data_IF_687134778041
#
_entry.id   IF_687134778041
#
_cell.length_a   1.000
_cell.length_b   1.000
_cell.length_c   1.000
_cell.angle_alpha   90.00
_cell.angle_beta   90.00
_cell.angle_gamma   90.00
#
_symmetry.space_group_name_H-M   'P 1'
#
loop_
_entity.id
_entity.type
_entity.pdbx_description
1 polymer ?
#
# COMPACT_ATOMS: atom_id res chain seq x y z
N UNK A 1 14.92 -24.23 -13.94
CA UNK A 1 15.90 -22.76 -13.62
C UNK A 1 14.84 -21.85 -13.96
N UNK A 2 13.82 -21.78 -13.88
CA UNK A 2 13.26 -20.12 -14.10
C UNK A 2 13.20 -19.34 -12.99
N UNK A 3 14.08 -19.21 -12.05
CA UNK A 3 14.19 -17.90 -11.44
C UNK A 3 14.58 -16.47 -11.94
N UNK A 4 15.16 -17.05 -13.29
CA UNK A 4 15.57 -15.24 -13.91
C UNK A 4 14.58 -14.78 -14.42
N UNK A 5 13.32 -15.59 -14.64
CA UNK A 5 11.73 -14.72 -14.80
C UNK A 5 11.08 -14.35 -13.72
N UNK A 6 10.25 -13.20 -14.40
CA UNK A 6 9.15 -12.92 -13.60
C UNK A 6 8.08 -12.65 -14.30
N UNK A 7 6.68 -13.11 -13.43
CA UNK A 7 5.40 -13.19 -14.14
C UNK A 7 5.31 -11.90 -13.31
N UNK A 8 4.26 -11.54 -14.67
CA UNK A 8 3.33 -9.86 -14.38
C UNK A 8 2.17 -10.31 -15.06
N UNK A 9 1.37 -9.47 -14.49
CA UNK A 9 -0.12 -9.58 -15.19
C UNK A 9 -0.21 -8.59 -16.52
N UNK A 10 -0.88 -8.63 -17.35
CA UNK A 10 -0.99 -7.56 -18.96
C UNK A 10 -0.94 -6.27 -18.88
N UNK A 11 -1.56 -6.37 -17.42
CA UNK A 11 -2.02 -4.63 -17.10
C UNK A 11 -0.87 -3.73 -16.91
N UNK A 12 0.03 -4.18 -16.14
CA UNK A 12 1.30 -3.63 -15.68
C UNK A 12 2.63 -4.12 -16.32
N UNK A 13 2.61 -4.32 -17.64
CA UNK A 13 3.32 -3.96 -18.63
C UNK A 13 3.36 -2.73 -19.41
N UNK A 14 4.49 -2.15 -19.55
CA UNK A 14 4.85 -0.99 -20.22
C UNK A 14 6.35 -1.30 -21.33
N UNK A 15 6.12 0.28 -22.40
CA UNK A 15 6.89 0.14 -23.50
C UNK A 15 8.03 -0.52 -22.93
N UNK A 16 9.00 -0.26 -21.80
CA UNK A 16 10.52 -0.43 -21.53
C UNK A 16 10.36 -2.32 -20.80
N UNK A 17 8.68 -2.85 -21.12
CA UNK A 17 9.03 -4.27 -20.62
C UNK A 17 9.20 -5.00 -22.12
N UNK A 18 8.54 -4.72 -23.00
CA UNK A 18 8.62 -5.25 -24.34
C UNK A 18 9.65 -6.12 -24.80
N UNK A 19 11.48 -5.80 -24.52
CA UNK A 19 12.27 -6.50 -25.00
C UNK A 19 12.31 -7.84 -24.28
N UNK A 20 12.08 -7.41 -22.95
CA UNK A 20 11.90 -8.68 -22.04
C UNK A 20 11.07 -9.66 -22.02
N UNK A 21 10.38 -9.43 -22.47
CA UNK A 21 8.48 -10.73 -22.50
C UNK A 21 9.34 -11.56 -23.59
N UNK A 22 9.40 -12.76 -22.94
CA UNK A 22 9.21 -14.48 -23.52
C UNK A 22 8.26 -14.73 -24.23
N UNK A 23 7.82 -15.29 -25.09
CA UNK A 23 7.01 -15.42 -26.04
C UNK A 23 6.15 -16.39 -25.53
N UNK A 24 4.63 -16.37 -25.32
CA UNK A 24 4.08 -17.10 -24.45
C UNK A 24 3.76 -18.94 -24.86
N UNK A 25 4.01 -19.07 -26.03
CA UNK A 25 4.36 -20.60 -26.03
C UNK A 25 5.55 -21.36 -25.92
N UNK A 26 6.70 -20.17 -25.41
CA UNK A 26 7.97 -21.05 -25.07
C UNK A 26 7.80 -20.63 -23.08
N UNK A 27 7.20 -19.83 -22.70
CA UNK A 27 6.51 -19.88 -21.55
C UNK A 27 6.14 -20.76 -20.86
N UNK A 28 4.90 -21.29 -21.73
CA UNK A 28 4.15 -22.42 -21.55
C UNK A 28 4.40 -23.61 -21.37
N UNK A 29 5.65 -23.63 -22.70
CA UNK A 29 6.72 -24.81 -22.38
C UNK A 29 7.10 -25.31 -21.59
N UNK A 30 7.59 -24.12 -21.12
CA UNK A 30 8.79 -24.24 -20.06
C UNK A 30 8.32 -24.85 -18.71
N UNK A 31 7.12 -24.01 -18.47
CA UNK A 31 6.23 -24.32 -17.21
C UNK A 31 5.09 -25.63 -17.54
N UNK A 32 5.21 -26.51 -18.36
CA UNK A 32 4.30 -27.20 -18.71
C UNK A 32 4.02 -28.65 -17.72
N UNK A 33 5.64 -28.96 -17.06
CA UNK A 33 5.30 -29.91 -15.80
C UNK A 33 4.76 -29.71 -14.76
N UNK A 34 4.60 -28.07 -14.33
CA UNK A 34 3.92 -27.93 -13.20
C UNK A 34 1.98 -27.74 -13.33
N UNK A 35 1.83 -28.63 -14.34
CA UNK A 35 0.71 -28.98 -15.05
C UNK A 35 0.42 -29.99 -14.82
N UNK A 36 0.70 -31.16 -14.24
CA UNK A 36 1.24 -32.45 -14.46
C UNK A 36 0.63 -32.88 -12.58
N UNK A 37 -0.61 -33.94 -12.87
CA UNK A 37 -0.55 -34.66 -11.21
C UNK A 37 0.58 -35.39 -10.77
N UNK A 38 0.74 -35.15 -9.32
CA UNK A 38 1.93 -36.10 -8.54
C UNK A 38 3.27 -35.22 -8.82
N UNK A 39 3.28 -34.14 -9.18
CA UNK A 39 4.75 -33.33 -9.18
C UNK A 39 4.72 -32.84 -8.20
N UNK A 40 5.85 -32.85 -7.58
CA UNK A 40 6.68 -32.35 -6.61
C UNK A 40 6.93 -30.68 -6.80
N UNK A 41 6.41 -29.69 -6.59
CA UNK A 41 6.60 -28.20 -7.47
C UNK A 41 7.66 -27.56 -6.33
N UNK A 42 8.65 -27.64 -6.96
CA UNK A 42 10.06 -26.64 -5.92
C UNK A 42 9.29 -25.22 -6.49
N UNK A 43 8.91 -24.72 -5.52
CA UNK A 43 8.47 -22.94 -5.82
C UNK A 43 9.84 -22.42 -6.31
N UNK A 44 10.52 -22.57 -5.57
CA UNK A 44 12.43 -21.98 -5.06
C UNK A 44 12.70 -21.95 -7.15
N UNK A 45 12.31 -22.67 -8.04
CA UNK A 45 12.25 -23.12 -8.85
C UNK A 45 11.54 -22.48 -9.81
N UNK A 46 10.60 -21.62 -10.01
CA UNK A 46 9.65 -21.00 -10.63
C UNK A 46 10.07 -19.65 -10.59
N UNK A 47 9.41 -18.77 -11.78
CA UNK A 47 9.28 -17.24 -12.18
C UNK A 47 8.89 -16.39 -10.58
N UNK A 48 9.76 -15.54 -10.22
CA UNK A 48 9.23 -14.75 -8.95
C UNK A 48 8.05 -14.54 -9.64
N UNK A 49 7.07 -13.78 -8.54
CA UNK A 49 5.65 -13.76 -8.77
C UNK A 49 4.78 -14.66 -9.26
N UNK A 50 5.35 -15.84 -9.87
CA UNK A 50 4.80 -16.60 -10.35
C UNK A 50 3.39 -17.41 -9.37
N UNK A 51 3.63 -18.02 -8.05
CA UNK A 51 3.02 -18.12 -7.13
C UNK A 51 1.92 -17.53 -6.93
N UNK A 52 2.12 -15.70 -6.68
CA UNK A 52 1.14 -15.32 -6.75
C UNK A 52 -0.11 -15.32 -7.96
N UNK A 53 -0.35 -15.77 -9.12
CA UNK A 53 -1.09 -16.00 -10.03
C UNK A 53 -1.40 -16.94 -9.95
N UNK A 54 -0.88 -18.34 -9.66
CA UNK A 54 -1.07 -19.72 -8.97
C UNK A 54 -2.35 -19.29 -7.87
N UNK A 55 -2.05 -18.89 -6.83
CA UNK A 55 -2.84 -19.00 -5.70
C UNK A 55 -4.05 -18.11 -5.92
N UNK A 56 -4.60 -17.13 -6.76
CA UNK A 56 -5.87 -16.85 -7.04
C UNK A 56 -6.62 -18.12 -7.50
N UNK A 57 -6.12 -19.27 -7.89
CA UNK A 57 -7.03 -20.45 -8.45
C UNK A 57 -7.29 -21.57 -6.68
N UNK A 58 -6.62 -21.30 -6.13
CA UNK A 58 -6.48 -22.53 -5.02
C UNK A 58 -7.44 -22.36 -4.29
N UNK A 59 -8.58 -20.80 -4.69
CA UNK A 59 -9.64 -21.30 -4.04
C UNK A 59 -10.88 -22.06 -4.83
N UNK A 60 -10.70 -22.49 -6.11
CA UNK A 60 -11.12 -23.51 -7.18
C UNK A 60 -10.80 -24.60 -6.80
N UNK A 61 -9.47 -25.09 -6.62
CA UNK A 61 -8.79 -26.38 -6.24
C UNK A 61 -8.24 -27.31 -5.48
N UNK A 62 -9.15 -26.57 -4.06
CA UNK A 62 -8.79 -27.06 -2.75
C UNK A 62 -8.11 -29.02 -2.48
N UNK A 63 -8.92 -29.64 -3.53
CA UNK A 63 -8.52 -30.59 -3.26
C UNK A 63 -7.56 -31.33 -4.84
N UNK A 64 -7.17 -30.22 -5.58
CA UNK A 64 -6.10 -30.79 -6.66
C UNK A 64 -5.23 -29.48 -7.07
N UNK A 65 -4.17 -29.21 -6.67
CA UNK A 65 -3.53 -28.04 -6.09
C UNK A 65 -2.85 -28.30 -7.68
N UNK A 66 -2.46 -29.09 -8.48
CA UNK A 66 -1.91 -28.69 -10.05
C UNK A 66 -2.93 -28.09 -10.95
N UNK A 67 -4.03 -28.07 -10.38
CA UNK A 67 -5.11 -27.85 -11.41
C UNK A 67 -5.41 -25.80 -11.03
N UNK A 68 -4.44 -25.43 -10.13
CA UNK A 68 -4.53 -23.69 -10.23
C UNK A 68 -2.94 -23.46 -10.53
N UNK A 69 -2.34 -24.84 -11.23
CA UNK A 69 -1.14 -24.58 -12.12
C UNK A 69 -1.49 -24.37 -13.76
N UNK A 70 -2.68 -25.62 -13.92
CA UNK A 70 -3.01 -25.77 -15.10
C UNK A 70 -3.56 -24.49 -15.56
N UNK A 71 -4.87 -23.95 -14.57
CA UNK A 71 -5.26 -22.69 -15.03
C UNK A 71 -4.58 -21.16 -15.07
N UNK A 72 -3.49 -21.42 -14.52
CA UNK A 72 -2.17 -20.03 -14.60
C UNK A 72 -1.77 -20.18 -16.34
N UNK A 73 -1.47 -21.70 -16.28
CA UNK A 73 -0.80 -21.91 -17.50
C UNK A 73 -1.04 -21.61 -18.94
N UNK A 74 -2.79 -21.44 -18.65
CA UNK A 74 -3.87 -20.88 -19.42
C UNK A 74 -3.93 -19.71 -20.08
N UNK A 75 -3.39 -18.85 -18.78
CA UNK A 75 -3.28 -17.63 -18.51
C UNK A 75 -2.05 -16.97 -19.21
N UNK A 76 -0.82 -17.93 -19.23
CA UNK A 76 0.21 -17.66 -20.07
C UNK A 76 -0.34 -17.93 -21.67
N UNK A 77 -0.62 -18.79 -21.85
CA UNK A 77 -0.80 -19.31 -22.95
C UNK A 77 -1.76 -18.06 -23.83
N UNK A 78 -3.04 -17.53 -23.23
CA UNK A 78 -3.53 -16.58 -23.45
C UNK A 78 -3.28 -15.06 -23.31
N UNK A 79 -2.07 -14.92 -23.07
CA UNK A 79 -1.24 -13.97 -22.94
C UNK A 79 -1.96 -13.10 -21.86
N UNK A 80 -2.56 -13.29 -20.52
CA UNK A 80 -2.76 -12.53 -19.49
C UNK A 80 -1.68 -12.31 -18.42
N UNK A 81 -0.95 -13.57 -18.35
CA UNK A 81 0.08 -13.70 -17.90
C UNK A 81 1.58 -13.71 -18.41
N UNK A 82 2.48 -12.55 -18.44
CA UNK A 82 3.49 -12.67 -19.20
C UNK A 82 4.84 -12.90 -18.07
N UNK A 83 5.68 -13.48 -18.27
CA UNK A 83 6.91 -13.89 -17.96
C UNK A 83 8.12 -12.87 -18.85
N UNK A 84 8.73 -12.13 -18.04
CA UNK A 84 9.63 -11.71 -18.31
C UNK A 84 11.48 -11.81 -17.81
N UNK A 85 11.81 -11.28 -18.62
CA UNK A 85 13.45 -11.46 -18.04
C UNK A 85 14.20 -10.67 -17.18
N UNK A 86 14.90 -11.03 -16.40
CA UNK A 86 15.33 -9.91 -15.23
C UNK A 86 16.44 -9.77 -16.00
N UNK A 87 17.48 -10.72 -16.30
CA UNK A 87 18.99 -10.53 -16.45
C UNK A 87 19.70 -10.54 -17.73
N UNK A 88 19.34 -10.24 -18.83
CA UNK A 88 20.18 -10.09 -20.22
C UNK A 88 19.81 -8.97 -20.86
N UNK A 89 21.15 -8.36 -21.52
CA UNK A 89 21.70 -7.69 -22.55
C UNK A 89 21.28 -8.23 -23.73
N UNK A 90 20.66 -7.92 -24.35
CA UNK A 90 20.24 -8.37 -26.12
C UNK A 90 18.52 -8.87 -26.33
N UNK A 91 18.67 -8.69 -27.58
CA UNK A 91 17.34 -9.59 -28.37
C UNK A 91 17.14 -10.83 -27.99
N UNK A 92 16.01 -11.27 -28.19
CA UNK A 92 15.63 -12.76 -27.61
C UNK A 92 15.07 -13.21 -29.24
N UNK A 93 15.53 -14.36 -29.53
CA UNK A 93 14.55 -15.40 -30.33
C UNK A 93 13.56 -15.56 -29.89
N UNK A 94 13.71 -15.93 -28.78
CA UNK A 94 12.15 -16.00 -28.09
C UNK A 94 11.56 -15.30 -27.78
N UNK A 95 11.58 -13.78 -27.79
CA UNK A 95 10.49 -12.70 -27.60
C UNK A 95 9.20 -12.75 -28.13
N UNK A 96 8.68 -11.17 -27.96
CA UNK A 96 7.46 -11.17 -28.49
C UNK A 96 7.99 -10.04 -29.90
N UNK A 97 8.95 -10.12 -30.15
CA UNK A 97 9.48 -8.95 -31.13
C UNK A 97 10.13 -10.13 -32.34
N UNK A 98 9.90 -9.45 -33.59
CA UNK A 98 11.12 -10.00 -34.68
C UNK A 98 12.41 -9.37 -34.97
N UNK A 99 13.04 -10.05 -35.82
CA UNK A 99 14.52 -9.32 -35.87
C UNK A 99 14.47 -8.18 -36.42
N UNK A 100 13.42 -7.89 -37.17
CA UNK A 100 13.16 -6.45 -37.71
C UNK A 100 12.17 -5.46 -36.58
N UNK A 101 12.41 -5.71 -35.53
CA UNK A 101 11.38 -5.37 -34.11
C UNK A 101 10.40 -4.91 -34.10
N UNK A 102 9.53 -5.70 -35.09
CA UNK A 102 7.68 -5.74 -35.27
C UNK A 102 7.16 -6.69 -33.85
N UNK A 103 6.21 -6.40 -33.41
CA UNK A 103 5.39 -7.23 -33.06
C UNK A 103 5.29 -8.85 -33.79
N UNK A 104 5.43 -9.73 -33.09
CA UNK A 104 4.86 -10.97 -34.22
C UNK A 104 3.86 -11.07 -33.96
N UNK A 105 3.69 -11.90 -35.25
CA UNK A 105 2.09 -12.18 -35.65
C UNK A 105 1.07 -13.22 -35.01
N UNK A 106 1.98 -14.56 -34.44
CA UNK A 106 1.86 -15.31 -34.01
C UNK A 106 1.71 -15.40 -32.12
N UNK A 107 1.31 -13.92 -31.70
CA UNK A 107 0.86 -13.09 -30.18
C UNK A 107 -0.56 -13.55 -29.75
N UNK A 108 -0.98 -14.18 -28.98
CA UNK A 108 -2.23 -14.28 -28.19
C UNK A 108 -2.67 -13.10 -28.71
N UNK A 109 -3.97 -12.79 -28.72
CA UNK A 109 -4.42 -11.71 -28.92
C UNK A 109 -4.78 -10.55 -27.92
N UNK A 110 -5.09 -10.59 -26.79
CA UNK A 110 -4.98 -9.80 -25.49
C UNK A 110 -3.53 -9.23 -25.71
N UNK A 111 -2.57 -10.06 -25.79
CA UNK A 111 -1.05 -10.13 -25.40
C UNK A 111 -0.80 -8.68 -26.97
N UNK A 112 -1.01 -9.04 -27.95
CA UNK A 112 -0.61 -8.22 -28.96
C UNK A 112 -1.37 -6.89 -29.38
N UNK A 113 -2.78 -7.24 -28.75
CA UNK A 113 -3.57 -6.19 -28.32
C UNK A 113 -2.91 -5.10 -27.73
N UNK A 114 -2.57 -5.28 -26.39
CA UNK A 114 -2.12 -4.64 -25.47
C UNK A 114 -0.52 -4.24 -25.57
N UNK A 115 0.30 -4.74 -26.47
CA UNK A 115 1.76 -4.74 -26.98
C UNK A 115 1.63 -3.35 -27.70
N UNK A 116 0.58 -3.55 -28.57
CA UNK A 116 0.34 -2.41 -30.07
C UNK A 116 0.04 -1.52 -29.59
N UNK A 117 -1.02 -1.52 -28.16
CA UNK A 117 -1.44 0.07 -27.83
C UNK A 117 -0.44 0.58 -26.58
N UNK A 118 0.71 -0.20 -26.36
CA UNK A 118 1.94 0.56 -25.81
C UNK A 118 2.41 0.78 -26.37
N UNK A 119 3.28 0.77 -27.91
CA UNK A 119 3.92 0.76 -28.53
C UNK A 119 2.82 2.08 -29.47
N UNK A 120 1.73 2.31 -29.76
CA UNK A 120 1.24 3.12 -30.30
C UNK A 120 1.10 4.33 -29.59
N UNK A 121 1.08 4.21 -27.91
CA UNK A 121 0.76 5.19 -27.42
C UNK A 121 1.87 5.62 -26.57
N UNK A 122 3.31 4.96 -27.12
CA UNK A 122 4.61 5.60 -26.21
C UNK A 122 4.39 5.39 -25.29
N UNK A 123 3.41 4.49 -24.43
CA UNK A 123 3.03 4.31 -22.56
C UNK A 123 4.73 3.82 -22.27
N UNK A 124 4.91 4.42 -21.53
CA UNK A 124 6.36 4.65 -20.49
C UNK A 124 5.91 3.91 -18.94
N UNK A 125 6.57 3.57 -18.39
CA UNK A 125 6.37 3.03 -17.19
C UNK A 125 6.39 4.61 -16.41
N UNK A 126 5.02 5.03 -15.78
CA UNK A 126 4.77 6.33 -14.85
C UNK A 126 6.23 5.96 -14.24
N UNK A 127 6.97 7.05 -14.13
CA UNK A 127 8.20 7.46 -13.21
C UNK A 127 7.52 8.19 -12.01
N UNK A 128 7.32 7.28 -10.99
CA UNK A 128 7.34 7.80 -9.38
C UNK A 128 8.77 8.80 -9.38
N UNK A 129 9.03 9.62 -9.37
CA UNK A 129 10.14 10.02 -8.29
C UNK A 129 9.78 9.97 -7.54
N UNK A 130 10.47 8.66 -6.82
CA UNK A 130 10.41 8.60 -5.56
C UNK A 130 12.14 9.78 -5.56
N UNK A 131 11.54 11.32 -4.74
CA UNK A 131 12.63 12.02 -4.37
C UNK A 131 14.12 10.84 -3.86
N UNK A 132 15.25 10.45 -4.70
CA UNK A 132 15.95 9.98 -4.32
C UNK A 132 16.42 10.74 -2.54
N UNK A 133 16.56 10.07 -1.60
CA UNK A 133 17.35 10.25 -0.37
C UNK A 133 19.05 10.60 -0.87
N UNK A 134 18.98 12.29 -0.72
CA UNK A 134 19.98 12.39 -0.88
C UNK A 134 21.26 11.96 -0.81
N UNK A 135 22.42 11.95 -1.27
CA UNK A 135 23.49 10.73 -1.08
C UNK A 135 24.03 11.35 0.43
N UNK A 136 24.75 10.38 0.91
CA UNK A 136 25.84 10.28 2.06
C UNK A 136 26.67 10.98 1.56
N UNK A 137 26.72 12.04 2.11
CA UNK A 137 27.76 12.98 2.50
C UNK A 137 27.71 12.80 4.02
N UNK A 138 28.82 11.51 4.42
CA UNK A 138 29.73 11.81 5.66
C UNK A 138 29.83 12.84 6.35
N UNK A 139 29.56 13.39 7.10
CA UNK A 139 30.31 14.58 8.12
C UNK A 139 29.32 15.96 8.03
N UNK A 140 28.27 15.82 8.78
CA UNK A 140 27.80 16.91 9.34
C UNK A 140 26.36 16.86 10.04
N UNK A 141 25.84 15.47 9.90
CA UNK A 141 24.63 14.93 10.20
C UNK A 141 24.48 14.74 11.70
N UNK A 142 25.68 14.70 12.72
CA UNK A 142 25.68 14.27 13.80
C UNK A 142 24.90 15.77 15.47
N UNK A 143 24.46 16.78 14.54
CA UNK A 143 23.91 17.81 15.26
C UNK A 143 22.49 17.90 15.10
N UNK A 144 21.94 17.11 14.40
CA UNK A 144 20.68 17.35 14.10
C UNK A 144 19.71 16.10 14.69
N UNK A 145 20.49 15.09 15.39
CA UNK A 145 19.77 13.75 15.67
C UNK A 145 19.77 13.89 17.38
N UNK A 146 20.76 14.56 17.59
CA UNK A 146 20.80 14.52 19.07
C UNK A 146 19.98 15.64 19.98
N UNK A 147 19.00 16.05 19.42
CA UNK A 147 17.94 17.04 19.56
C UNK A 147 16.62 17.07 20.61
N UNK A 148 16.35 17.72 21.30
CA UNK A 148 15.20 17.23 22.09
C UNK A 148 13.91 16.56 21.28
N UNK A 149 13.68 17.14 20.38
CA UNK A 149 12.82 16.26 19.40
C UNK A 149 13.11 14.49 19.37
N UNK A 150 14.19 14.36 18.86
CA UNK A 150 14.78 12.93 18.80
C UNK A 150 13.99 12.41 20.53
N UNK A 151 14.50 13.13 21.42
CA UNK A 151 14.47 12.75 22.74
C UNK A 151 13.26 12.18 22.98
N UNK A 152 12.02 13.31 22.78
CA UNK A 152 10.96 13.39 22.90
C UNK A 152 10.00 12.03 22.30
N UNK A 153 10.27 11.68 20.89
CA UNK A 153 10.21 10.48 19.96
C UNK A 153 10.12 9.07 20.55
N UNK A 154 11.70 9.11 20.96
CA UNK A 154 12.14 8.45 21.99
C UNK A 154 11.49 7.63 23.05
N UNK A 155 11.59 8.26 23.78
CA UNK A 155 10.19 8.71 25.07
C UNK A 155 9.43 8.12 24.95
N UNK A 156 8.42 8.52 23.74
CA UNK A 156 7.17 7.97 23.19
C UNK A 156 7.19 6.80 22.93
N UNK A 157 8.22 6.36 22.30
CA UNK A 157 8.20 4.77 21.83
C UNK A 157 9.05 3.84 23.11
N UNK A 158 9.58 4.18 23.42
CA UNK A 158 9.96 3.57 25.13
C UNK A 158 8.32 3.16 25.48
N UNK A 159 7.42 4.42 25.81
CA UNK A 159 5.84 3.85 26.22
C UNK A 159 5.81 2.89 25.89
N UNK A 160 5.70 3.15 24.21
CA UNK A 160 4.26 2.50 23.24
C UNK A 160 4.82 0.96 23.21
N UNK A 161 6.35 0.49 23.30
CA UNK A 161 6.83 -0.64 23.05
C UNK A 161 6.83 -1.11 24.12
N UNK A 162 6.89 -0.58 25.52
CA UNK A 162 6.71 -1.16 26.84
C UNK A 162 8.10 -1.20 27.61
N UNK A 163 9.34 -0.51 26.67
CA UNK A 163 10.56 -0.49 27.14
C UNK A 163 11.32 0.46 27.13
N UNK A 164 10.90 1.17 28.38
CA UNK A 164 11.29 2.41 28.58
C UNK A 164 12.54 2.66 28.98
N UNK A 165 13.70 1.50 29.96
CA UNK A 165 14.88 1.20 29.41
C UNK A 165 16.18 1.48 28.87
N UNK A 166 15.36 0.43 27.69
CA UNK A 166 16.23 0.59 26.36
C UNK A 166 16.34 1.52 25.47
N UNK A 167 14.95 2.56 25.91
CA UNK A 167 14.88 3.90 24.90
C UNK A 167 15.56 4.89 25.44
N UNK A 168 15.47 4.80 27.05
CA UNK A 168 16.24 5.73 27.69
C UNK A 168 17.62 6.00 27.42
N UNK A 169 18.34 4.27 27.71
CA UNK A 169 19.55 4.00 26.76
C UNK A 169 19.98 4.43 25.59
N UNK A 170 19.12 4.58 24.67
CA UNK A 170 19.08 4.85 23.11
C UNK A 170 19.50 6.75 23.04
N UNK A 171 18.39 7.11 24.33
CA UNK A 171 18.60 8.87 24.14
C UNK A 171 19.86 8.91 24.77
N UNK A 172 20.30 8.87 25.98
CA UNK A 172 21.90 9.07 26.52
C UNK A 172 22.81 8.83 25.31
N UNK A 173 22.92 7.48 24.38
CA UNK A 173 23.79 7.09 23.80
C UNK A 173 23.91 8.22 22.48
N UNK A 174 22.70 8.99 21.78
CA UNK A 174 22.54 10.38 21.14
C UNK A 174 22.81 11.68 21.61
N UNK A 175 23.00 11.41 22.89
CA UNK A 175 23.88 12.75 23.43
C UNK A 175 23.01 13.97 23.12
N UNK A 176 24.13 15.06 23.36
CA UNK A 176 23.20 16.04 22.99
C UNK A 176 21.94 17.04 23.98
N UNK A 177 21.07 17.13 23.33
CA UNK A 177 19.55 17.60 23.74
C UNK A 177 18.64 16.89 23.88
N UNK A 178 19.05 15.73 23.23
CA UNK A 178 18.37 14.15 23.21
C UNK A 178 17.80 13.65 24.77
N UNK A 179 18.87 13.21 25.81
CA UNK A 179 18.29 13.21 27.32
C UNK A 179 17.08 13.80 27.80
N UNK A 180 17.75 15.33 27.76
CA UNK A 180 16.96 16.26 28.53
C UNK A 180 15.24 16.78 27.75
N UNK A 181 15.33 16.47 26.08
CA UNK A 181 13.89 16.04 25.34
C UNK A 181 13.29 14.57 26.00
N UNK A 182 14.15 13.42 26.39
CA UNK A 182 13.43 12.66 26.67
C UNK A 182 12.61 12.34 28.56
N UNK A 183 13.34 13.25 28.92
CA UNK A 183 13.39 13.32 30.14
C UNK A 183 12.13 14.61 30.57
N UNK A 184 11.75 15.54 29.21
CA UNK A 184 10.95 16.16 29.81
C UNK A 184 9.31 15.63 29.40
N UNK A 185 9.43 14.50 28.59
CA UNK A 185 8.17 13.48 28.55
C UNK A 185 7.90 12.51 30.12
N UNK A 186 9.01 12.04 30.69
CA UNK A 186 9.35 11.30 31.22
C UNK A 186 8.81 11.99 32.93
N UNK A 187 9.40 12.87 33.42
CA UNK A 187 9.14 13.89 34.09
C UNK A 187 8.28 14.40 33.89
N UNK A 188 7.18 14.68 33.26
CA UNK A 188 6.13 14.99 33.46
C UNK A 188 4.88 14.88 34.33
N UNK A 189 4.75 14.79 35.47
CA UNK A 189 4.09 14.26 36.63
C UNK A 189 2.61 13.95 36.01
N UNK A 190 2.13 14.69 35.45
CA UNK A 190 0.89 14.57 35.28
C UNK A 190 -0.25 14.48 34.11
N UNK A 191 0.77 13.78 33.23
CA UNK A 191 0.47 13.87 31.71
C UNK A 191 0.71 12.41 31.32
N UNK A 192 -0.50 11.44 31.72
CA UNK A 192 -0.51 10.24 31.06
C UNK A 192 -1.48 10.85 29.35
N UNK A 193 -0.18 10.98 28.85
CA UNK A 193 -1.18 10.94 26.93
C UNK A 193 -0.82 9.30 27.05
N UNK A 194 -2.27 8.87 27.26
CA UNK A 194 -2.00 7.42 26.60
C UNK A 194 -3.00 8.06 25.15
N UNK A 195 -1.79 7.72 24.23
CA UNK A 195 -1.59 8.29 22.71
C UNK A 195 -2.07 9.63 22.42
N UNK A 196 -1.12 10.25 21.93
CA UNK A 196 -1.73 11.29 20.85
C UNK A 196 -0.30 12.14 20.51
N UNK A 197 0.28 12.37 19.48
CA UNK A 197 -0.20 13.25 18.28
C UNK A 197 -1.23 14.03 18.62
N UNK A 198 -0.09 15.12 19.16
CA UNK A 198 -0.11 16.33 19.08
C UNK A 198 1.18 17.32 19.23
N UNK A 199 1.57 17.63 18.37
CA UNK A 199 3.01 18.54 18.30
C UNK A 199 3.04 19.41 17.22
N UNK A 200 2.19 19.74 16.42
CA UNK A 200 2.51 20.90 15.36
C UNK A 200 1.83 22.63 16.22
N UNK A 201 0.61 22.64 17.21
CA UNK A 201 -0.43 23.61 17.52
C UNK A 201 0.62 24.69 18.49
N UNK A 202 1.69 25.05 18.85
CA UNK A 202 2.28 26.14 19.33
C UNK A 202 3.23 26.77 18.32
N UNK A 203 3.24 27.15 17.11
CA UNK A 203 3.97 27.89 16.64
C UNK A 203 3.44 29.26 15.73
N UNK A 204 2.47 29.97 15.93
CA UNK A 204 2.32 31.23 15.49
C UNK A 204 3.52 32.46 16.17
N UNK A 205 4.23 33.03 14.89
CA UNK A 205 4.82 33.98 15.63
C UNK A 205 5.56 35.01 14.63
N UNK A 206 5.32 35.83 13.48
CA UNK A 206 5.67 36.91 13.03
C UNK A 206 6.51 36.77 11.63
N UNK A 207 5.98 37.70 10.69
CA UNK A 207 6.19 37.94 9.15
C UNK A 207 7.45 39.19 9.38
N UNK A 208 8.49 39.33 8.47
CA UNK A 208 9.05 40.04 7.37
C UNK A 208 9.79 39.60 6.38
N UNK A 209 10.00 40.16 5.19
CA UNK A 209 9.99 40.11 4.25
C UNK A 209 11.44 39.86 3.07
N UNK A 210 11.32 38.86 2.60
CA UNK A 210 12.35 38.49 0.72
C UNK A 210 11.90 36.86 0.37
N UNK A 211 10.97 36.98 -0.39
CA UNK A 211 11.33 35.73 -1.35
C UNK A 211 9.72 35.60 -1.95
N UNK A 212 9.83 36.55 -2.84
CA UNK A 212 8.20 36.39 -3.27
C UNK A 212 8.65 35.49 -4.78
N UNK A 213 9.51 34.57 -4.73
CA UNK A 213 9.59 33.59 -6.54
C UNK A 213 9.18 32.10 -5.66
N UNK A 214 9.13 32.51 -4.01
CA UNK A 214 9.28 31.24 -3.57
C UNK A 214 7.47 31.44 -3.30
N UNK A 215 6.66 31.97 -3.37
CA UNK A 215 5.35 32.04 -2.51
C UNK A 215 4.19 31.51 -3.98
N UNK A 216 5.23 32.07 -5.24
CA UNK A 216 4.61 31.10 -6.43
C UNK A 216 4.64 29.79 -6.64
N UNK A 217 5.80 28.81 -6.11
CA UNK A 217 5.91 28.19 -5.91
C UNK A 217 4.94 27.38 -5.38
N UNK A 218 4.58 27.90 -3.74
CA UNK A 218 4.02 26.64 -2.85
C UNK A 218 2.23 27.54 -3.26
N UNK A 219 1.78 28.11 -4.20
CA UNK A 219 0.80 28.16 -4.74
C UNK A 219 0.45 27.29 -5.55
N UNK A 220 1.22 26.61 -6.37
CA UNK A 220 0.49 25.03 -6.88
C UNK A 220 0.62 23.86 -6.07
N UNK A 221 1.00 24.20 -4.55
CA UNK A 221 1.07 23.12 -3.59
C UNK A 221 -0.40 23.25 -2.69
N UNK A 222 -1.60 23.30 -3.55
CA UNK A 222 -2.58 23.11 -2.48
C UNK A 222 -2.38 21.72 -1.65
N UNK A 223 -2.09 21.86 -0.91
CA UNK A 223 -2.85 20.32 -0.08
C UNK A 223 -3.72 19.36 -0.90
N UNK A 224 -3.41 18.91 -1.11
CA UNK A 224 -4.37 17.54 -2.08
C UNK A 224 -5.72 16.86 -0.40
N UNK A 225 -6.97 17.96 -0.49
CA UNK A 225 -7.60 17.97 0.54
C UNK A 225 -7.49 16.29 1.20
N UNK A 226 -7.59 16.14 2.12
CA UNK A 226 -7.38 14.88 3.20
C UNK A 226 -8.65 14.38 2.85
N UNK A 227 -8.50 12.79 2.78
CA UNK A 227 -10.02 11.72 2.04
C UNK A 227 -10.77 12.07 3.28
N UNK A 228 -10.58 11.95 4.41
CA UNK A 228 -11.45 12.90 4.93
C UNK A 228 -12.57 13.74 4.83
N UNK A 229 -11.83 14.86 4.42
CA UNK A 229 -12.97 16.50 3.91
C UNK A 229 -13.46 16.14 2.86
N UNK A 230 -13.74 15.13 2.76
CA UNK A 230 -14.55 14.71 1.05
C UNK A 230 -15.61 13.14 1.93
N UNK A 231 -15.70 13.27 3.15
CA UNK A 231 -16.78 12.49 3.95
C UNK A 231 -17.63 13.06 4.93
N UNK A 232 -19.11 12.95 4.71
CA UNK A 232 -20.01 13.65 5.69
C UNK A 232 -20.03 12.70 6.53
N UNK A 233 -19.85 13.30 7.76
CA UNK A 233 -20.57 12.88 9.18
C UNK A 233 -21.55 13.43 9.86
N UNK A 234 -22.65 13.23 9.66
CA UNK A 234 -23.98 13.07 9.96
C UNK A 234 -24.25 12.95 11.57
N UNK A 235 -24.82 13.30 12.55
CA UNK A 235 -24.56 13.41 13.56
C UNK A 235 -25.36 12.41 14.28
N UNK A 236 -26.44 12.01 13.47
CA UNK A 236 -27.60 11.07 13.87
C UNK A 236 -27.06 9.75 13.36
N UNK A 237 -26.38 9.84 12.07
CA UNK A 237 -25.69 8.21 12.07
C UNK A 237 -24.53 8.02 12.70
N UNK A 238 -23.76 8.99 13.25
CA UNK A 238 -22.85 9.03 14.18
C UNK A 238 -22.92 8.48 15.45
N UNK A 239 -24.04 8.96 16.17
CA UNK A 239 -24.76 8.56 17.03
C UNK A 239 -25.13 6.75 16.77
N UNK A 240 -26.12 7.03 15.91
CA UNK A 240 -26.33 5.31 15.70
C UNK A 240 -25.06 4.41 15.44
N UNK A 241 -24.12 4.40 14.81
CA UNK A 241 -23.14 3.84 14.56
C UNK A 241 -22.34 3.44 15.77
N UNK A 242 -21.91 4.22 16.88
CA UNK A 242 -20.92 4.82 17.95
C UNK A 242 -21.30 3.29 18.81
N UNK A 243 -22.19 2.08 18.35
CA UNK A 243 -21.71 1.10 19.50
C UNK A 243 -20.69 0.03 18.61
N UNK A 244 -19.75 0.76 17.41
CA UNK A 244 -18.76 0.40 16.82
C UNK A 244 -17.21 1.08 16.95
N UNK A 245 -17.53 2.17 17.83
CA UNK A 245 -16.44 2.78 18.43
C UNK A 245 -15.27 2.41 19.50
N UNK A 246 -15.96 1.10 20.03
CA UNK A 246 -15.10 0.27 20.96
C UNK A 246 -14.13 -0.18 19.66
N UNK A 247 -14.12 -0.82 18.75
CA UNK A 247 -13.34 -1.25 17.51
C UNK A 247 -12.05 -0.02 17.08
N UNK A 248 -12.47 1.20 17.11
CA UNK A 248 -11.82 2.40 17.23
C UNK A 248 -10.86 3.11 18.45
N UNK A 249 -10.89 1.90 19.29
CA UNK A 249 -10.33 2.10 20.58
C UNK A 249 -11.05 3.36 21.33
N UNK A 250 -12.49 4.11 21.20
CA UNK A 250 -12.85 4.89 21.67
C UNK A 250 -14.30 4.46 22.55
N UNK A 251 -14.33 4.26 23.97
CA UNK A 251 -14.77 3.41 24.75
C UNK A 251 -15.80 4.84 25.58
N UNK A 252 -16.57 4.43 26.25
CA UNK A 252 -17.63 5.92 26.30
C UNK A 252 -19.47 5.22 25.89
N UNK A 253 -19.93 6.03 26.01
CA UNK A 253 -20.58 6.81 26.22
C UNK A 253 -21.33 7.57 24.91
N UNK A 254 -22.49 7.19 24.03
CA UNK A 254 -22.73 8.29 22.56
C UNK A 254 -23.01 10.25 22.94
N UNK A 255 -22.44 10.65 24.31
CA UNK A 255 -22.43 12.08 24.42
C UNK A 255 -21.62 12.59 23.68
N UNK A 256 -22.20 14.26 23.56
CA UNK A 256 -21.38 15.55 22.69
C UNK A 256 -19.57 15.21 22.35
N UNK A 257 -19.16 14.61 23.80
CA UNK A 257 -17.67 13.98 23.79
C UNK A 257 -17.17 12.90 22.95
N UNK A 258 -18.10 11.83 23.32
CA UNK A 258 -18.00 10.45 22.44
C UNK A 258 -18.00 10.72 21.17
N UNK A 259 -18.80 11.40 20.69
CA UNK A 259 -19.45 11.58 19.35
C UNK A 259 -17.96 12.62 18.33
N UNK A 260 -18.37 13.05 19.32
CA UNK A 260 -16.59 14.27 18.67
C UNK A 260 -15.66 12.53 18.75
N UNK A 261 -14.69 12.33 19.63
CA UNK A 261 -13.93 11.22 19.68
C UNK A 261 -13.91 9.97 18.45
N UNK A 262 -14.93 9.82 18.32
CA UNK A 262 -15.53 8.91 17.34
C UNK A 262 -15.17 9.35 15.48
N UNK A 263 -15.66 10.57 15.64
CA UNK A 263 -15.59 10.73 14.21
C UNK A 263 -14.31 11.50 14.05
N UNK A 264 -13.25 11.87 15.10
CA UNK A 264 -12.15 12.13 15.11
C UNK A 264 -11.38 10.78 14.46
N UNK A 265 -11.42 9.61 15.20
CA UNK A 265 -10.70 8.50 15.32
C UNK A 265 -11.38 7.61 13.80
N UNK A 266 -12.55 8.38 13.15
CA UNK A 266 -13.01 7.44 11.72
C UNK A 266 -12.37 8.30 10.87
N UNK A 267 -11.81 9.90 11.14
CA UNK A 267 -10.95 10.77 10.16
C UNK A 267 -9.96 10.08 10.08
N UNK A 268 -9.25 9.89 11.50
CA UNK A 268 -7.92 9.65 11.37
C UNK A 268 -7.56 8.55 10.92
N UNK A 269 -8.68 7.36 11.02
CA UNK A 269 -8.38 6.05 9.83
C UNK A 269 -8.59 6.15 8.81
N UNK A 270 -9.08 7.38 8.01
CA UNK A 270 -9.27 7.41 6.74
C UNK A 270 -8.40 7.90 5.98
N UNK A 271 -7.48 8.88 7.10
CA UNK A 271 -6.14 10.00 6.49
C UNK A 271 -5.00 9.14 6.43
N UNK A 272 -5.05 8.26 7.49
CA UNK A 272 -4.10 7.06 7.89
C UNK A 272 -3.38 6.63 6.30
N UNK A 273 -2.02 6.80 6.16
CA UNK A 273 -1.48 6.25 4.60
C UNK A 273 -1.63 4.94 4.17
N UNK A 274 -1.81 4.28 5.17
CA UNK A 274 -1.58 2.70 5.05
C UNK A 274 -3.39 2.29 4.61
N UNK A 275 -4.20 3.46 4.57
CA UNK A 275 -5.58 3.02 4.57
C UNK A 275 -5.96 3.38 2.88
N UNK A 276 -6.57 2.37 2.66
CA UNK A 276 -6.79 1.87 1.31
C UNK A 276 -8.47 2.19 0.76
N UNK A 277 -8.84 2.82 0.02
CA UNK A 277 -9.84 2.77 -0.69
C UNK A 277 -10.62 1.83 -1.63
N UNK A 278 -11.29 1.05 -1.74
CA UNK A 278 -11.58 0.19 -2.42
C UNK A 278 -13.02 0.65 -2.58
N UNK A 279 -13.60 0.24 -3.92
CA UNK A 279 -14.79 0.34 -4.65
C UNK A 279 -15.54 -1.10 -4.64
N UNK A 280 -16.62 -0.83 -3.48
CA UNK A 280 -17.16 -2.29 -3.33
C UNK A 280 -18.56 -2.29 -2.44
N UNK A 281 -19.16 -3.46 -2.28
CA UNK A 281 -20.68 -3.13 -1.69
C UNK A 281 -20.72 -3.82 -0.56
N UNK A 282 -22.06 -3.27 0.04
CA UNK A 282 -22.08 -3.55 1.35
C UNK A 282 -23.38 -4.17 1.18
N UNK A 283 -23.63 -5.36 2.41
CA UNK A 283 -24.98 -6.04 2.14
C UNK A 283 -25.70 -6.19 1.24
N UNK A 284 -24.47 -6.90 -0.57
CA UNK A 284 -25.13 -7.28 -1.23
C UNK A 284 -25.60 -6.40 -2.25
N UNK A 285 -26.51 -4.89 -2.13
CA UNK A 285 -27.15 -4.50 -2.92
C UNK A 285 -26.34 -2.84 -2.91
N UNK A 286 -25.70 -2.45 -1.77
CA UNK A 286 -25.25 -1.13 -1.29
C UNK A 286 -24.43 -0.72 -1.85
N UNK A 287 -23.88 -0.04 -3.10
CA UNK A 287 -22.16 0.71 -3.62
C UNK A 287 -21.89 1.41 -3.02
N UNK A 288 -20.84 0.88 -2.41
CA UNK A 288 -20.03 2.16 -1.08
C UNK A 288 -18.60 1.70 -1.24
N UNK A 289 -17.64 3.19 -1.00
CA UNK A 289 -16.31 3.03 -0.75
C UNK A 289 -15.70 2.78 0.59
N UNK A 290 -14.78 1.40 0.63
CA UNK A 290 -14.36 0.64 1.96
C UNK A 290 -13.16 1.39 2.43
N UNK A 291 -13.01 2.39 3.04
CA UNK A 291 -11.51 2.89 3.91
C UNK A 291 -11.17 1.90 4.58
N UNK A 292 -10.51 0.93 3.96
CA UNK A 292 -9.87 -0.06 4.94
C UNK A 292 -7.86 -0.29 5.29
N UNK A 293 -7.75 -0.74 6.51
CA UNK A 293 -6.20 -0.75 6.67
C UNK A 293 -5.73 -2.22 6.95
N UNK A 294 -4.70 -2.78 5.95
CA UNK A 294 -4.65 -4.21 6.52
C UNK A 294 -4.06 -4.59 7.53
N UNK A 295 -3.12 -3.48 8.20
CA UNK A 295 -2.31 -3.77 9.24
C UNK A 295 -3.35 -3.57 10.58
N UNK A 296 -4.16 -2.55 11.01
CA UNK A 296 -5.16 -2.69 12.41
C UNK A 296 -6.46 -3.42 11.85
N UNK A 297 -7.14 -3.78 10.54
CA UNK A 297 -8.05 -4.37 10.08
C UNK A 297 -8.94 -4.13 10.00
N UNK A 298 -9.27 -2.46 10.67
CA UNK A 298 -10.36 -1.69 10.95
C UNK A 298 -11.15 -1.02 8.80
N UNK A 299 -12.11 -1.01 8.90
CA UNK A 299 -12.97 -0.67 8.14
C UNK A 299 -13.58 0.73 8.34
N UNK A 300 -13.66 1.76 7.32
CA UNK A 300 -14.85 2.57 7.11
C UNK A 300 -15.32 2.45 6.10
N UNK A 301 -16.66 2.29 5.69
CA UNK A 301 -17.79 2.42 4.87
C UNK A 301 -18.56 3.85 4.41
N UNK A 302 -18.82 4.37 3.10
CA UNK A 302 -19.43 5.56 2.62
C UNK A 302 -19.69 5.42 1.64
N UNK A 303 -20.91 5.87 1.50
CA UNK A 303 -21.54 6.02 -0.34
C UNK A 303 -20.41 6.78 -0.71
N UNK A 304 -20.94 6.21 -2.13
CA UNK A 304 -20.21 7.43 -3.10
C UNK A 304 -20.35 8.91 -3.03
N UNK A 305 -21.16 9.28 -2.35
CA UNK A 305 -21.31 10.49 -2.47
C UNK A 305 -20.93 10.89 -1.32
N UNK A 306 -20.14 10.53 -0.54
CA UNK A 306 -19.00 10.55 0.52
C UNK A 306 -19.80 10.49 1.71
N UNK A 307 -21.20 10.34 2.30
CA UNK A 307 -21.80 9.66 2.87
C UNK A 307 -21.93 9.11 4.20
N UNK A 308 -21.09 8.59 5.22
CA UNK A 308 -20.67 8.01 6.07
C UNK A 308 -21.61 7.06 6.67
N UNK A 309 -21.53 5.65 6.50
CA UNK A 309 -22.20 4.08 5.93
C UNK A 309 -22.16 3.86 8.07
N UNK A 310 -20.95 3.20 8.05
CA UNK A 310 -20.55 2.54 9.21
C UNK A 310 -18.90 2.37 8.96
N UNK A 311 -18.45 1.98 10.27
CA UNK A 311 -17.25 1.31 9.84
C UNK A 311 -16.95 0.88 11.46
N UNK A 312 -16.05 -0.73 11.30
CA UNK A 312 -15.52 -1.47 12.46
C UNK A 312 -14.43 -2.18 12.25
N UNK A 313 -13.96 -2.71 13.08
CA UNK A 313 -12.49 -3.79 12.87
C UNK A 313 -12.97 -5.08 11.92
N UNK A 314 -13.08 -6.00 10.80
CA UNK A 314 -13.18 -6.53 10.16
C UNK A 314 -12.69 -8.13 10.82
N UNK A 315 -13.04 -8.94 10.17
CA UNK A 315 -12.86 -10.37 10.86
C UNK A 315 -12.06 -10.61 9.85
N UNK A 316 -11.26 -11.95 10.21
CA UNK A 316 -10.36 -12.48 8.88
C UNK A 316 -10.98 -12.96 7.49
N UNK A 317 -12.45 -13.20 7.62
CA UNK A 317 -13.09 -13.94 6.82
C UNK A 317 -13.61 -12.21 5.87
N UNK A 318 -14.30 -11.44 6.86
CA UNK A 318 -14.50 -10.07 5.76
C UNK A 318 -13.78 -9.19 5.09
N UNK A 319 -12.25 -9.29 5.50
CA UNK A 319 -10.94 -8.62 4.62
C UNK A 319 -10.76 -9.55 3.70
N UNK A 320 -10.78 -10.82 3.82
CA UNK A 320 -10.54 -11.61 2.63
C UNK A 320 -11.45 -11.07 1.54
N UNK A 321 -12.91 -11.36 1.92
CA UNK A 321 -14.02 -10.67 0.75
C UNK A 321 -14.14 -9.56 0.20
N UNK A 322 -13.68 -8.35 1.26
CA UNK A 322 -13.04 -7.33 0.89
C UNK A 322 -12.16 -6.87 0.03
N UNK A 323 -10.91 -7.48 -0.18
CA UNK A 323 -9.96 -7.51 -0.92
C UNK A 323 -10.12 -8.52 -2.20
N UNK A 324 -10.67 -9.60 -1.69
CA UNK A 324 -10.84 -10.63 -3.02
C UNK A 324 -12.27 -10.40 -4.11
N UNK A 325 -12.90 -9.86 -3.37
CA UNK A 325 -14.53 -9.58 -4.23
C UNK A 325 -14.80 -8.05 -4.01
N UNK A 326 -14.61 -7.21 -3.07
CA UNK A 326 -15.11 -5.65 -2.87
C UNK A 326 -16.01 -6.06 -1.86
N UNK A 327 -16.23 -7.04 -1.12
CA UNK A 327 -17.58 -6.69 -0.60
C UNK A 327 -17.53 -7.18 0.94
N UNK A 328 -17.81 -6.62 1.92
CA UNK A 328 -18.23 -6.85 3.07
C UNK A 328 -19.60 -7.34 3.64
N UNK A 329 -19.74 -8.56 4.08
CA UNK A 329 -20.73 -9.40 4.56
C UNK A 329 -21.48 -9.26 6.00
#
# INVERSE_FOLDING_TARGET
MLHHYQAKSLDNIYLEDIPHIIHPDYAARDLVDTTLPNRNIQEWNLPQSYSQFVSQYYQFHHQCPWLAYRDTHSDIKSGKVVLLRKDMTGYTVRGVLTLSGNLRDDLPLFLHTRLHYLISHQLKRPVYYVRPSAPVQHAQAAKTINSKAAGRLLAAGGIYNGNIEGFRKTAEQLGGDAPAGYDQVMDNKGLLITGASVAAALGIGRLTPVNEIETLSNLSKTPKPSPSTLVSFESRQLQKKFKHAVDFNVPGNPNAEGLKSFEQALKSHIDDPLTNRITGKYRWNQDVYHYYNPETKLNVMTKPDGNFISGWKLSDTQSTDLIGNGNVF
#
